data_IF_597742583673
#
_entry.id   IF_597742583673
#
_cell.length_a   1.000
_cell.length_b   1.000
_cell.length_c   1.000
_cell.angle_alpha   90.00
_cell.angle_beta   90.00
_cell.angle_gamma   90.00
#
_symmetry.space_group_name_H-M   'P 1'
#
loop_
_entity.id
_entity.type
_entity.pdbx_description
1 polymer ?
#
# COMPACT_ATOMS: atom_id res chain seq x y z
N UNK A 1 -3.69 -25.68 -5.66
CA UNK A 1 -4.88 -25.47 -5.81
C UNK A 1 -5.01 -24.71 -7.30
N UNK A 2 -3.89 -23.93 -7.45
CA UNK A 2 -3.86 -23.49 -8.86
C UNK A 2 -3.42 -24.07 -10.13
N UNK A 3 -2.83 -25.20 -9.92
CA UNK A 3 -2.22 -26.09 -10.60
C UNK A 3 -3.39 -27.14 -11.95
N UNK A 4 -4.64 -27.40 -11.15
CA UNK A 4 -5.30 -28.08 -11.67
C UNK A 4 -5.88 -28.18 -12.90
N UNK A 5 -6.52 -26.52 -13.24
CA UNK A 5 -6.92 -26.31 -14.05
C UNK A 5 -7.02 -24.67 -14.55
N UNK A 6 -6.15 -24.68 -15.86
CA UNK A 6 -6.28 -22.96 -16.72
C UNK A 6 -7.53 -22.03 -16.47
N UNK A 7 -8.99 -22.88 -16.66
CA UNK A 7 -10.43 -22.20 -16.31
C UNK A 7 -10.30 -21.70 -15.20
N UNK A 8 -10.30 -22.35 -13.67
CA UNK A 8 -10.35 -21.98 -12.18
C UNK A 8 -8.98 -20.82 -12.20
N UNK A 9 -8.05 -20.91 -12.60
CA UNK A 9 -7.14 -20.41 -12.05
C UNK A 9 -7.36 -18.63 -11.84
N UNK A 10 -8.47 -17.46 -12.92
CA UNK A 10 -8.92 -16.42 -12.62
C UNK A 10 -9.86 -16.17 -12.22
N UNK A 11 -10.55 -17.35 -11.60
CA UNK A 11 -11.89 -16.87 -10.50
C UNK A 11 -11.49 -17.38 -9.26
N UNK A 12 -10.40 -18.08 -8.95
CA UNK A 12 -9.61 -18.14 -7.89
C UNK A 12 -8.22 -16.76 -7.33
N UNK A 13 -8.19 -16.59 -8.20
CA UNK A 13 -7.22 -15.26 -8.10
C UNK A 13 -8.26 -14.32 -7.64
N UNK A 14 -9.38 -14.35 -8.63
CA UNK A 14 -10.32 -12.55 -7.84
C UNK A 14 -11.18 -13.14 -7.07
N UNK A 15 -11.32 -14.64 -6.24
CA UNK A 15 -11.73 -14.72 -5.03
C UNK A 15 -10.47 -14.28 -3.79
N UNK A 16 -9.46 -14.45 -4.24
CA UNK A 16 -8.31 -14.20 -3.37
C UNK A 16 -8.28 -13.15 -3.08
N UNK A 17 -8.48 -12.12 -4.07
CA UNK A 17 -8.45 -10.44 -4.03
C UNK A 17 -9.92 -10.17 -3.02
N UNK A 18 -10.93 -10.97 -3.50
CA UNK A 18 -12.10 -10.72 -2.66
C UNK A 18 -12.03 -10.78 -1.32
N UNK A 19 -10.83 -11.70 -0.78
CA UNK A 19 -10.45 -11.99 0.54
C UNK A 19 -9.58 -10.85 1.30
N UNK A 20 -9.05 -10.57 0.81
CA UNK A 20 -8.36 -9.25 1.35
C UNK A 20 -8.81 -8.21 2.18
N UNK A 21 -10.38 -7.64 2.21
CA UNK A 21 -10.60 -6.87 2.85
C UNK A 21 -11.48 -7.92 4.26
N UNK A 22 -10.80 -8.90 4.42
CA UNK A 22 -11.25 -10.00 5.75
C UNK A 22 -10.63 -9.11 7.14
N UNK A 23 -11.53 -9.16 8.11
CA UNK A 23 -10.76 -8.97 9.65
C UNK A 23 -9.75 -9.57 9.95
N UNK A 24 -9.48 -10.96 9.38
CA UNK A 24 -8.05 -11.73 9.92
C UNK A 24 -7.02 -11.50 9.68
N UNK A 25 -6.04 -10.73 10.44
CA UNK A 25 -4.73 -11.09 9.41
C UNK A 25 -4.52 -11.81 9.66
N UNK A 26 -4.02 -12.83 9.99
CA UNK A 26 -3.73 -14.41 9.19
C UNK A 26 -4.26 -14.44 8.32
N UNK A 27 -5.56 -14.48 7.82
CA UNK A 27 -6.54 -14.97 6.71
C UNK A 27 -6.00 -13.53 5.74
N UNK A 28 -5.95 -12.29 6.16
CA UNK A 28 -5.58 -11.36 4.61
C UNK A 28 -3.77 -11.78 4.79
N UNK A 29 -2.86 -12.32 5.76
CA UNK A 29 -1.57 -12.67 5.14
C UNK A 29 -1.65 -13.84 4.62
N UNK A 30 -2.30 -15.02 4.38
CA UNK A 30 -2.35 -15.84 3.54
C UNK A 30 -3.18 -15.36 2.19
N UNK A 31 -3.84 -14.76 2.24
CA UNK A 31 -4.40 -14.28 0.89
C UNK A 31 -3.20 -13.56 -0.17
N UNK A 32 -2.62 -12.72 0.31
CA UNK A 32 -1.81 -12.49 0.12
C UNK A 32 -0.47 -12.80 -0.70
N UNK A 33 0.14 -14.25 0.47
CA UNK A 33 0.92 -14.96 -0.01
C UNK A 33 0.49 -15.73 -1.12
N UNK A 34 -0.51 -15.96 -1.07
CA UNK A 34 -1.56 -17.34 -2.13
C UNK A 34 -1.67 -16.29 -3.45
N UNK A 35 -2.09 -14.86 -3.33
CA UNK A 35 -2.23 -14.08 -4.51
C UNK A 35 -0.86 -13.93 -5.24
N UNK A 36 0.31 -13.61 -4.77
CA UNK A 36 2.01 -13.85 -5.45
C UNK A 36 1.95 -14.81 -5.83
N UNK A 37 1.85 -15.90 -5.19
CA UNK A 37 2.17 -17.40 -5.75
C UNK A 37 1.10 -17.53 -7.03
N UNK A 38 -0.05 -17.14 -7.05
CA UNK A 38 -1.09 -17.29 -8.13
C UNK A 38 -0.65 -16.30 -9.32
N UNK A 39 -0.81 -14.82 -8.74
CA UNK A 39 -0.27 -13.91 -9.71
C UNK A 39 0.36 -14.74 -10.69
N UNK A 40 1.90 -15.19 -10.04
CA UNK A 40 2.79 -15.51 -11.21
C UNK A 40 2.59 -16.70 -12.17
N UNK A 41 1.56 -17.50 -12.04
CA UNK A 41 0.71 -18.32 -12.40
C UNK A 41 0.25 -17.88 -13.75
N UNK A 42 -0.89 -16.62 -13.26
CA UNK A 42 -2.14 -16.24 -14.43
C UNK A 42 -1.40 -14.96 -14.96
N UNK A 43 -0.19 -14.43 -14.79
CA UNK A 43 0.41 -13.25 -15.63
C UNK A 43 -0.45 -12.46 -15.70
N UNK A 44 -1.80 -11.88 -15.29
CA UNK A 44 -1.98 -10.88 -15.68
C UNK A 44 -3.13 -10.04 -14.20
N UNK A 45 -2.71 -9.03 -13.51
CA UNK A 45 -3.19 -8.68 -12.52
C UNK A 45 -4.91 -8.32 -13.39
N UNK A 46 -5.61 -8.74 -11.83
CA UNK A 46 -7.10 -7.96 -12.03
C UNK A 46 -7.10 -6.76 -11.15
N UNK A 47 -7.78 -5.32 -12.13
CA UNK A 47 -7.73 -4.23 -11.04
C UNK A 47 -8.55 -3.40 -10.12
N UNK A 48 -9.60 -5.01 -10.16
CA UNK A 48 -9.85 -4.55 -8.55
C UNK A 48 -9.23 -5.33 -7.12
N UNK A 49 -7.42 -5.44 -7.50
CA UNK A 49 -6.66 -5.75 -6.46
C UNK A 49 -6.54 -4.63 -6.05
N UNK A 50 -6.65 -3.12 -6.64
CA UNK A 50 -5.75 -2.15 -6.53
C UNK A 50 -6.20 -1.64 -5.22
N UNK A 51 -7.40 -1.61 -4.88
CA UNK A 51 -7.99 -0.55 -3.90
C UNK A 51 -7.70 -1.40 -2.73
N UNK A 52 -8.56 -2.60 -2.23
CA UNK A 52 -7.86 -3.60 -1.17
C UNK A 52 -6.65 -3.77 -0.44
N UNK A 53 -5.64 -3.93 -1.90
CA UNK A 53 -4.16 -3.84 -1.55
C UNK A 53 -3.96 -2.61 -1.14
N UNK A 54 -4.17 -1.23 -1.15
CA UNK A 54 -4.21 -0.10 -0.64
C UNK A 54 -4.65 0.30 0.58
N UNK A 55 -5.61 -0.35 0.70
CA UNK A 55 -6.22 -0.78 2.07
C UNK A 55 -5.63 -1.25 3.21
N UNK A 56 -5.22 -2.28 2.75
CA UNK A 56 -3.99 -3.15 4.12
C UNK A 56 -3.14 -1.89 4.13
N UNK A 57 -2.53 -1.44 4.09
CA UNK A 57 -1.77 -0.41 4.35
C UNK A 57 -1.68 -0.04 5.51
N UNK A 58 -2.71 0.44 5.41
CA UNK A 58 -3.63 1.38 6.91
C UNK A 58 -3.99 -0.07 7.75
N UNK A 59 -3.39 -1.25 7.93
CA UNK A 59 -3.38 -2.40 9.01
C UNK A 59 -2.42 -2.36 9.67
N UNK A 60 -2.24 -2.44 11.11
CA UNK A 60 -1.95 -2.12 12.24
C UNK A 60 -0.87 -3.12 12.84
N UNK A 61 -1.08 -4.62 11.70
CA UNK A 61 -0.49 -5.24 11.78
C UNK A 61 0.42 -5.32 10.58
N UNK A 62 1.99 -5.49 11.52
CA UNK A 62 3.02 -5.47 10.27
C UNK A 62 3.20 -6.44 9.52
N UNK A 63 2.83 -7.67 9.73
CA UNK A 63 2.92 -8.84 8.93
C UNK A 63 2.40 -8.68 7.40
N UNK A 64 1.09 -7.84 8.12
CA UNK A 64 -0.22 -7.65 6.87
C UNK A 64 0.51 -6.59 5.78
N UNK A 65 1.07 -5.74 6.60
CA UNK A 65 1.88 -4.73 6.29
C UNK A 65 2.92 -4.58 5.00
N UNK A 66 3.56 -5.82 4.96
CA UNK A 66 4.59 -6.10 5.00
C UNK A 66 4.72 -6.97 3.62
N UNK A 67 3.77 -7.88 3.95
CA UNK A 67 3.15 -9.08 2.53
C UNK A 67 2.31 -7.78 1.33
N UNK A 68 1.58 -6.85 2.00
CA UNK A 68 0.97 -5.88 0.85
C UNK A 68 2.18 -5.01 0.48
N UNK A 69 3.33 -4.96 0.99
CA UNK A 69 4.14 -3.93 0.15
C UNK A 69 4.55 -4.85 -0.50
N UNK A 70 5.31 -5.84 -0.53
CA UNK A 70 5.80 -7.21 -1.43
C UNK A 70 4.97 -7.51 -2.25
N UNK A 71 4.03 -7.47 -2.31
CA UNK A 71 2.59 -8.07 -3.58
C UNK A 71 2.60 -6.87 -4.54
N UNK A 72 2.43 -5.47 -4.05
CA UNK A 72 2.91 -4.04 -4.67
C UNK A 72 3.91 -3.99 -5.26
N UNK A 73 5.08 -4.42 -4.84
CA UNK A 73 6.72 -4.60 -5.93
C UNK A 73 6.04 -5.87 -6.70
N UNK A 74 5.62 -6.74 -6.87
CA UNK A 74 5.35 -7.32 -7.61
C UNK A 74 4.76 -6.88 -9.23
N UNK A 75 3.37 -6.60 -8.39
CA UNK A 75 2.26 -5.89 -9.07
C UNK A 75 2.69 -4.83 -10.26
N UNK A 76 3.99 -3.71 -9.89
CA UNK A 76 4.41 -3.06 -10.84
C UNK A 76 4.72 -3.08 -11.71
N UNK A 77 5.16 -4.35 -12.09
CA UNK A 77 5.52 -5.31 -13.43
C UNK A 77 4.59 -5.70 -14.14
N UNK A 78 3.24 -5.05 -14.03
CA UNK A 78 1.80 -6.12 -14.55
C UNK A 78 0.87 -4.17 -14.96
N UNK A 79 0.01 -4.39 -15.55
CA UNK A 79 -0.84 -3.73 -15.96
C UNK A 79 -1.67 -2.42 -15.37
N UNK A 80 -1.60 -3.07 -13.96
CA UNK A 80 -2.09 -2.25 -12.77
C UNK A 80 -0.86 -1.16 -12.29
N UNK A 81 0.12 -1.72 -12.58
CA UNK A 81 1.02 -0.07 -12.37
C UNK A 81 0.39 1.29 -12.07
N UNK A 82 0.02 1.55 -13.09
CA UNK A 82 -0.52 3.40 -13.24
C UNK A 82 -1.30 3.35 -12.10
N UNK A 83 -1.84 2.73 -11.95
CA UNK A 83 -3.35 2.40 -10.52
C UNK A 83 -3.03 3.06 -9.45
N UNK A 84 -1.57 1.68 -9.33
CA UNK A 84 -0.85 1.39 -8.12
C UNK A 84 0.16 2.86 -7.59
N UNK A 85 0.69 3.48 -8.46
CA UNK A 85 1.60 3.90 -8.26
C UNK A 85 0.99 5.71 -7.74
N UNK A 86 -0.29 5.94 -8.80
CA UNK A 86 -1.09 7.07 -8.30
C UNK A 86 -1.61 6.70 -6.65
N UNK A 87 -1.82 5.39 -6.54
CA UNK A 87 -2.67 5.73 -5.10
C UNK A 87 -1.97 5.35 -4.28
N UNK A 88 -0.39 5.04 -4.00
CA UNK A 88 0.45 5.61 -2.89
C UNK A 88 0.94 6.92 -2.97
N UNK A 89 1.12 7.57 -4.37
CA UNK A 89 1.57 8.60 -4.26
C UNK A 89 0.17 9.49 -3.02
N UNK A 90 -1.02 9.20 -3.77
CA UNK A 90 -2.42 9.77 -3.21
C UNK A 90 -2.72 9.63 -1.53
N UNK A 91 -2.05 8.61 -1.16
CA UNK A 91 -1.72 8.03 0.29
C UNK A 91 -0.99 8.58 1.34
N UNK A 92 -0.08 9.41 0.46
CA UNK A 92 0.63 10.36 1.05
C UNK A 92 0.29 11.95 1.88
N UNK A 93 -0.85 11.85 1.37
CA UNK A 93 -1.77 12.99 1.90
C UNK A 93 -2.78 12.78 3.16
N UNK A 94 -2.84 12.55 4.15
CA UNK A 94 -4.12 11.79 5.04
C UNK A 94 -5.44 12.56 4.48
N UNK A 95 -6.22 11.78 4.00
CA UNK A 95 -7.52 12.29 3.51
C UNK A 95 -7.85 12.60 4.84
N UNK A 96 -8.48 13.82 5.05
CA UNK A 96 -9.26 14.19 5.95
C UNK A 96 -10.52 13.55 6.26
N UNK A 97 -10.52 12.28 6.58
CA UNK A 97 -11.54 11.46 6.99
C UNK A 97 -12.91 12.49 8.34
N UNK A 98 -13.31 13.08 6.93
CA UNK A 98 -14.64 13.56 7.56
C UNK A 98 -15.54 12.57 7.58
N UNK A 99 -15.57 11.70 8.85
CA UNK A 99 -17.03 10.83 9.06
C UNK A 99 -17.39 11.58 10.43
N UNK A 100 -18.34 12.39 9.66
CA UNK A 100 -19.86 12.54 10.74
C UNK A 100 -20.24 11.52 11.46
N UNK A 101 -19.60 11.49 12.32
CA UNK A 101 -20.38 10.20 13.07
C UNK A 101 -21.79 10.83 14.10
N UNK A 102 -22.70 10.41 13.91
CA UNK A 102 -24.08 10.96 14.07
C UNK A 102 -23.55 10.63 15.40
N UNK A 103 -23.29 12.20 16.68
CA UNK A 103 -23.15 12.09 17.93
C UNK A 103 -24.65 11.08 18.80
N UNK A 104 -24.62 10.06 18.78
CA UNK A 104 -25.36 9.31 19.77
C UNK A 104 -24.96 7.83 19.62
N UNK A 105 -24.85 7.98 21.51
CA UNK A 105 -24.31 6.82 22.59
C UNK A 105 -22.76 6.90 22.82
N UNK A 106 -23.07 7.70 24.36
CA UNK A 106 -21.54 7.18 25.04
C UNK A 106 -21.95 6.26 26.08
N UNK A 107 -20.80 5.01 25.85
CA UNK A 107 -20.85 4.28 27.23
C UNK A 107 -19.10 3.68 26.47
N UNK A 108 -18.11 3.61 27.95
CA UNK A 108 -17.33 3.24 27.85
C UNK A 108 -15.83 3.68 27.94
N UNK A 109 -15.07 3.72 28.85
CA UNK A 109 -13.82 4.26 28.50
C UNK A 109 -12.74 3.38 27.51
N UNK A 110 -12.78 3.34 26.29
CA UNK A 110 -11.37 2.59 26.06
C UNK A 110 -10.90 3.63 25.26
N UNK A 111 -9.72 3.16 25.98
CA UNK A 111 -8.52 4.29 25.45
C UNK A 111 -8.45 3.87 23.99
N UNK A 112 -9.13 5.58 23.10
CA UNK A 112 -9.86 5.41 21.74
C UNK A 112 -8.09 5.80 21.12
N UNK A 113 -8.00 5.01 20.37
CA UNK A 113 -6.42 5.07 19.91
C UNK A 113 -7.12 5.92 18.86
N UNK A 114 -6.05 7.30 18.69
CA UNK A 114 -6.49 8.80 18.06
C UNK A 114 -6.95 8.04 16.38
N UNK A 115 -8.26 8.45 16.01
CA UNK A 115 -8.99 8.02 15.15
C UNK A 115 -8.21 8.23 13.60
N UNK A 116 -7.04 9.18 13.87
CA UNK A 116 -6.38 9.26 12.85
C UNK A 116 -5.06 8.26 12.47
N UNK A 117 -4.50 7.39 13.63
CA UNK A 117 -3.63 6.40 13.66
C UNK A 117 -3.47 5.50 12.64
N UNK A 118 -4.40 4.96 12.07
CA UNK A 118 -4.61 4.41 10.70
C UNK A 118 -4.18 5.03 9.14
N UNK A 119 -4.89 6.03 9.51
CA UNK A 119 -4.50 6.86 8.19
C UNK A 119 -2.59 7.34 8.17
N UNK A 120 -2.28 7.71 9.37
CA UNK A 120 -0.46 7.98 9.63
C UNK A 120 0.16 6.95 9.17
N UNK A 121 -0.50 5.69 9.57
CA UNK A 121 -0.08 3.87 9.33
C UNK A 121 -0.06 4.05 8.43
N UNK A 122 -0.90 4.00 7.56
CA UNK A 122 -0.89 4.11 5.93
C UNK A 122 -0.20 4.99 5.30
N UNK A 123 0.22 6.01 5.38
CA UNK A 123 0.87 7.27 4.98
C UNK A 123 2.48 6.66 5.34
N UNK A 124 3.01 6.24 6.25
CA UNK A 124 4.60 5.56 6.93
C UNK A 124 4.72 4.14 5.71
N UNK A 125 3.28 3.44 5.50
CA UNK A 125 3.54 1.96 4.63
C UNK A 125 3.64 2.59 3.22
N UNK A 126 2.99 3.65 3.19
CA UNK A 126 2.94 4.12 1.21
C UNK A 126 4.61 4.85 1.06
N UNK A 127 4.85 5.65 2.38
CA UNK A 127 6.07 6.11 1.66
C UNK A 127 7.16 5.32 1.52
N UNK A 128 7.00 3.96 2.66
CA UNK A 128 7.97 2.64 2.60
C UNK A 128 7.89 2.03 1.42
N UNK A 129 6.81 1.78 0.77
CA UNK A 129 6.62 1.47 -0.62
C UNK A 129 7.20 1.83 -1.58
N UNK A 130 6.83 3.33 -1.89
CA UNK A 130 7.33 4.20 -2.66
C UNK A 130 9.01 4.34 -2.35
N UNK A 131 10.00 4.05 -1.19
CA UNK A 131 10.92 4.18 -1.35
C UNK A 131 11.63 2.74 -1.97
N UNK A 132 11.14 1.96 -1.86
CA UNK A 132 11.73 0.23 -2.20
C UNK A 132 11.36 0.53 -4.03
N UNK A 133 9.97 1.03 -3.91
CA UNK A 133 9.80 1.03 -5.96
C UNK A 133 10.81 2.33 -6.54
N UNK A 134 10.93 2.75 -5.44
CA UNK A 134 12.44 3.96 -6.49
C UNK A 134 13.85 3.80 -6.06
N UNK A 135 14.06 2.55 -5.45
CA UNK A 135 15.28 2.14 -5.23
C UNK A 135 15.46 1.18 -6.31
N UNK A 136 13.80 0.19 -6.58
CA UNK A 136 14.56 -1.06 -7.98
C UNK A 136 14.33 -0.26 -9.25
N UNK A 137 14.59 0.98 -9.33
CA UNK A 137 15.02 1.24 -10.58
C UNK A 137 14.75 3.08 -11.31
N UNK A 138 15.00 3.50 -12.19
CA UNK A 138 15.51 4.53 -12.69
C UNK A 138 13.64 4.77 -13.06
N UNK A 139 13.44 4.17 -13.65
CA UNK A 139 12.02 3.73 -14.84
C UNK A 139 11.06 4.13 -13.74
N UNK A 140 10.76 3.48 -12.73
CA UNK A 140 9.99 3.73 -11.75
C UNK A 140 9.97 5.01 -10.73
N UNK A 141 11.00 5.30 -10.23
CA UNK A 141 11.78 6.28 -9.80
C UNK A 141 10.70 7.82 -10.73
N UNK A 142 11.49 7.55 -11.93
CA UNK A 142 11.22 8.72 -12.70
C UNK A 142 9.47 8.94 -13.19
N UNK A 143 8.78 7.38 -13.09
CA UNK A 143 7.53 7.41 -12.75
C UNK A 143 6.59 7.99 -11.63
N UNK A 144 6.93 8.00 -10.46
CA UNK A 144 6.93 8.21 -9.32
C UNK A 144 6.78 10.15 -9.62
N UNK A 145 8.08 10.63 -9.69
CA UNK A 145 8.41 12.24 -9.75
C UNK A 145 7.46 12.32 -10.98
N UNK A 146 6.94 11.79 -12.19
CA UNK A 146 6.07 12.20 -13.22
C UNK A 146 4.39 12.84 -12.23
N UNK A 147 4.72 11.50 -11.18
CA UNK A 147 3.11 11.77 -10.52
C UNK A 147 3.25 12.47 -9.46
N UNK A 148 4.31 13.69 -9.29
CA UNK A 148 4.85 14.71 -8.04
C UNK A 148 4.95 14.06 -6.89
N UNK A 149 5.28 13.16 -6.22
CA UNK A 149 5.39 12.37 -5.61
C UNK A 149 6.80 12.93 -4.15
N UNK A 150 7.23 14.18 -4.97
CA UNK A 150 8.04 14.82 -3.98
C UNK A 150 7.48 15.80 -2.72
N UNK A 151 6.28 16.46 -3.38
CA UNK A 151 5.16 17.46 -2.81
C UNK A 151 4.62 16.45 -2.14
N UNK A 152 4.09 15.66 -2.03
CA UNK A 152 3.50 14.63 -1.24
C UNK A 152 4.14 14.11 0.42
N UNK A 153 5.47 13.94 -0.17
CA UNK A 153 6.27 13.41 0.62
C UNK A 153 6.50 14.83 1.65
N UNK A 154 6.92 15.61 1.02
CA UNK A 154 7.07 16.49 2.46
C UNK A 154 5.80 17.26 3.05
N UNK A 155 4.58 16.68 2.45
CA UNK A 155 3.42 17.00 3.39
C UNK A 155 3.49 15.77 4.46
N UNK A 156 4.14 14.75 4.42
CA UNK A 156 4.11 13.57 5.26
C UNK A 156 5.49 13.92 6.12
N UNK A 157 6.64 14.44 5.62
CA UNK A 157 7.16 14.58 6.54
C UNK A 157 7.30 15.63 7.81
N UNK A 158 6.42 17.01 7.13
CA UNK A 158 5.58 17.89 7.76
C UNK A 158 4.08 17.03 9.26
N UNK A 159 4.37 16.15 9.32
CA UNK A 159 3.18 15.19 9.88
C UNK A 159 4.12 14.94 11.10
N UNK A 160 3.78 15.98 12.10
CA UNK A 160 4.07 16.49 13.36
C UNK A 160 3.07 14.67 14.41
N UNK A 161 1.91 14.42 13.72
CA UNK A 161 1.72 13.50 14.82
C UNK A 161 2.14 12.02 14.89
N UNK A 162 2.91 12.05 13.60
CA UNK A 162 3.26 10.41 13.84
C UNK A 162 4.51 9.87 12.94
N UNK A 163 5.51 9.74 14.18
CA UNK A 163 7.40 10.11 13.92
C UNK A 163 8.12 8.85 12.94
N UNK A 164 6.99 7.82 12.54
CA UNK A 164 7.28 6.89 11.84
C UNK A 164 7.10 7.42 10.54
N UNK A 165 5.56 8.56 10.36
CA UNK A 165 5.31 8.66 8.63
C UNK A 165 6.61 9.40 8.41
N UNK A 166 6.99 10.48 9.34
CA UNK A 166 8.46 11.43 9.58
C UNK A 166 9.35 10.66 8.56
N UNK A 167 9.86 9.48 8.81
CA UNK A 167 10.75 8.78 8.90
C UNK A 167 10.74 7.93 7.36
N UNK A 168 9.70 7.18 7.35
CA UNK A 168 9.44 6.13 6.04
C UNK A 168 9.38 7.43 4.96
N UNK A 169 9.22 9.15 5.36
CA UNK A 169 8.77 9.96 4.51
C UNK A 169 10.16 10.82 4.09
N UNK A 170 11.01 10.84 5.21
CA UNK A 170 11.96 11.69 5.03
C UNK A 170 13.41 10.15 4.11
N UNK A 171 12.93 9.08 4.49
CA UNK A 171 13.77 8.08 3.55
C UNK A 171 13.30 8.21 2.33
N UNK A 172 12.20 8.11 1.69
CA UNK A 172 11.76 8.62 0.79
C UNK A 172 12.23 9.19 -0.57
N UNK A 173 12.49 10.28 0.61
CA UNK A 173 12.82 11.40 0.09
C UNK A 173 14.00 12.10 -0.45
N UNK A 174 14.96 11.43 0.25
CA UNK A 174 16.28 10.80 0.19
C UNK A 174 16.29 10.56 -1.17
N UNK A 175 15.81 9.21 -1.25
CA UNK A 175 16.40 8.14 -2.19
C UNK A 175 15.66 9.16 -3.95
N UNK A 176 14.32 9.61 -3.66
CA UNK A 176 13.78 10.13 -4.76
C UNK A 176 14.43 11.22 -5.59
N UNK A 177 15.32 12.18 -4.34
CA UNK A 177 16.29 13.05 -4.94
C UNK A 177 17.60 13.05 -5.96
N UNK A 178 17.91 11.54 -5.10
CA UNK A 178 19.48 11.41 -5.66
C UNK A 178 19.33 11.14 -7.10
N UNK A 179 20.81 11.72 -7.60
CA UNK A 179 21.32 12.17 -9.40
C UNK A 179 21.41 10.45 -9.69
N UNK A 180 20.80 10.17 -10.53
CA UNK A 180 20.53 9.28 -11.64
C UNK A 180 22.16 8.20 -12.01
N UNK A 181 23.42 9.36 -11.79
CA UNK A 181 24.09 8.71 -12.09
C UNK A 181 24.87 7.99 -10.24
N UNK A 182 23.86 7.29 -9.71
CA UNK A 182 24.45 6.71 -8.49
C UNK A 182 23.96 5.34 -8.66
N UNK A 183 23.16 5.08 -10.00
CA UNK A 183 22.34 3.84 -10.04
C UNK A 183 23.31 2.67 -11.47
N UNK A 184 24.52 3.75 -11.77
CA UNK A 184 25.58 2.93 -12.56
C UNK A 184 26.95 2.65 -11.53
#
# INVERSE_FOLDING_TARGET
LAQGNPKYQKQVYKGLIALLPCTSPKAQQLALQTVRIVQEIVKVAHPSIVEPLLNLLRSLHLEVQYEAIELIQDLVHYDVRPALLKGLVALLKPAKEGIQTPKILNAAEMTSLPESLPVFVQQAAAAKAIRTLAQAGPALSGELLALGVVPHLLCAVGNQRHADSQRQASLALEVSTRPASTWL
#
